data_IF_417465548575
#
_entry.id   IF_417465548575
#
_cell.length_a   1.000
_cell.length_b   1.000
_cell.length_c   1.000
_cell.angle_alpha   90.00
_cell.angle_beta   90.00
_cell.angle_gamma   90.00
#
_symmetry.space_group_name_H-M   'P 1'
#
loop_
_entity.id
_entity.type
_entity.pdbx_description
1 polymer ?
#
# COMPACT_ATOMS: atom_id res chain seq x y z
N UNK A 1 10.63 21.96 -63.40
CA UNK A 1 10.82 22.99 -62.49
C UNK A 1 10.56 22.00 -61.22
N UNK A 2 11.42 21.06 -60.92
CA UNK A 2 11.96 20.48 -59.85
C UNK A 2 12.51 21.44 -58.44
N UNK A 3 12.46 22.34 -58.03
CA UNK A 3 13.20 23.16 -56.86
C UNK A 3 12.39 24.12 -55.69
N UNK A 4 10.83 24.05 -55.82
CA UNK A 4 9.86 24.61 -54.83
C UNK A 4 9.77 23.27 -53.69
N UNK A 5 9.82 21.88 -53.66
CA UNK A 5 8.98 21.08 -52.90
C UNK A 5 10.62 20.63 -52.07
N UNK A 6 11.46 21.01 -51.99
CA UNK A 6 12.90 20.44 -50.91
C UNK A 6 12.96 21.95 -49.77
N UNK A 7 12.62 23.45 -50.00
CA UNK A 7 12.21 24.12 -49.23
C UNK A 7 11.20 24.15 -48.28
N UNK A 8 10.34 23.74 -48.86
CA UNK A 8 8.55 23.26 -48.33
C UNK A 8 8.80 22.37 -47.22
N UNK A 9 9.79 21.53 -47.26
CA UNK A 9 10.28 19.98 -46.34
C UNK A 9 11.22 20.22 -45.29
N UNK A 10 12.13 21.47 -45.82
CA UNK A 10 12.84 21.68 -44.89
C UNK A 10 12.43 23.15 -43.29
N UNK A 11 11.45 23.54 -44.25
CA UNK A 11 10.62 24.48 -43.32
C UNK A 11 9.50 23.85 -42.36
N UNK A 12 9.12 22.69 -42.55
CA UNK A 12 8.63 22.38 -41.62
C UNK A 12 9.05 21.25 -40.72
N UNK A 13 10.22 21.24 -40.71
CA UNK A 13 11.56 20.63 -39.45
C UNK A 13 12.00 21.29 -38.51
N UNK A 14 12.10 22.36 -38.98
CA UNK A 14 12.57 23.95 -38.19
C UNK A 14 11.63 24.49 -37.31
N UNK A 15 10.33 24.27 -37.52
CA UNK A 15 8.92 24.51 -36.41
C UNK A 15 9.00 23.43 -35.81
N UNK A 16 9.56 22.00 -35.72
CA UNK A 16 9.37 21.16 -35.40
C UNK A 16 10.15 21.41 -33.79
N UNK A 17 11.62 21.37 -34.23
CA UNK A 17 13.02 21.91 -32.85
C UNK A 17 12.58 22.88 -31.92
N UNK A 18 11.87 23.80 -32.07
CA UNK A 18 11.19 25.10 -31.70
C UNK A 18 10.38 24.80 -30.41
N UNK A 19 9.52 23.52 -29.79
CA UNK A 19 8.91 23.55 -29.81
C UNK A 19 9.47 22.59 -28.18
N UNK A 20 10.75 22.37 -28.27
CA UNK A 20 11.04 21.75 -27.38
C UNK A 20 11.92 22.60 -26.03
N UNK A 21 11.92 23.84 -26.17
CA UNK A 21 12.56 24.81 -25.15
C UNK A 21 11.76 25.42 -24.13
N UNK A 22 10.62 25.69 -23.98
CA UNK A 22 9.55 26.35 -23.79
C UNK A 22 9.52 25.34 -22.10
N UNK A 23 10.40 24.15 -21.98
CA UNK A 23 9.90 23.10 -20.49
C UNK A 23 11.00 23.75 -19.34
N UNK A 24 10.61 24.65 -18.44
CA UNK A 24 11.64 25.12 -17.08
C UNK A 24 10.72 25.80 -16.54
N UNK A 25 9.39 25.69 -15.69
CA UNK A 25 8.49 26.77 -14.85
C UNK A 25 7.43 26.31 -14.20
N UNK A 26 6.94 24.81 -14.57
CA UNK A 26 5.94 24.26 -13.51
C UNK A 26 6.23 23.95 -12.08
N UNK A 27 6.55 25.16 -11.31
CA UNK A 27 6.03 24.92 -9.78
C UNK A 27 4.65 24.58 -9.77
N UNK A 28 4.37 23.43 -9.46
CA UNK A 28 3.08 22.80 -9.12
C UNK A 28 2.88 23.50 -7.59
N UNK A 29 1.49 24.01 -7.56
CA UNK A 29 0.86 24.74 -6.65
C UNK A 29 0.91 23.14 -5.50
N UNK A 30 1.76 23.55 -4.69
CA UNK A 30 1.48 22.37 -3.67
C UNK A 30 0.19 23.30 -2.54
N UNK A 31 -0.07 22.27 -1.36
CA UNK A 31 -0.70 21.96 -0.31
C UNK A 31 -1.93 21.72 -0.22
N UNK A 32 -3.37 22.70 -1.00
CA UNK A 32 -4.68 21.96 -1.14
C UNK A 32 -4.84 20.78 -1.60
N UNK A 33 -4.50 20.15 -3.01
CA UNK A 33 -4.87 18.77 -3.41
C UNK A 33 -4.26 18.12 -2.96
N UNK A 34 -3.49 17.93 -1.82
CA UNK A 34 -1.99 16.78 -1.74
C UNK A 34 -3.02 16.29 -0.41
N UNK A 35 -3.14 16.98 0.56
CA UNK A 35 -4.02 17.02 1.62
C UNK A 35 -5.14 16.08 2.09
N UNK A 36 -6.33 16.75 0.97
CA UNK A 36 -7.39 16.11 0.78
C UNK A 36 -7.09 14.47 -0.37
N UNK A 37 -6.25 14.75 -1.15
CA UNK A 37 -5.86 13.34 -1.75
C UNK A 37 -5.23 12.49 -0.28
N UNK A 38 -4.47 12.69 -0.05
CA UNK A 38 -3.84 11.74 1.43
C UNK A 38 -5.19 11.50 2.49
N UNK A 39 -5.85 12.25 3.00
CA UNK A 39 -7.41 12.04 3.42
C UNK A 39 -8.35 11.15 2.97
N UNK A 40 -8.60 11.64 1.51
CA UNK A 40 -9.26 10.06 0.22
C UNK A 40 -8.77 9.25 0.48
N UNK A 41 -7.42 8.63 0.52
CA UNK A 41 -6.86 7.59 0.69
C UNK A 41 -7.08 7.11 1.72
N UNK A 42 -6.86 7.72 2.77
CA UNK A 42 -7.21 7.36 4.48
C UNK A 42 -8.76 6.63 4.64
N UNK A 43 -9.46 7.26 4.19
CA UNK A 43 -10.85 7.23 3.91
C UNK A 43 -11.10 5.66 3.57
N UNK A 44 -10.47 5.45 2.13
CA UNK A 44 -10.88 4.37 1.13
C UNK A 44 -10.04 2.95 2.16
N UNK A 45 -8.97 3.14 2.82
CA UNK A 45 -8.24 2.19 3.33
C UNK A 45 -8.91 2.06 4.44
N UNK A 46 -9.81 3.17 5.21
CA UNK A 46 -10.41 2.79 6.80
C UNK A 46 -11.85 1.96 6.01
N UNK A 47 -12.29 1.97 5.13
CA UNK A 47 -13.44 1.34 4.48
C UNK A 47 -12.97 0.20 4.20
N UNK A 48 -11.76 -0.24 3.67
CA UNK A 48 -11.55 -1.55 3.19
C UNK A 48 -10.96 -2.45 4.43
N UNK A 49 -10.65 -1.96 5.66
CA UNK A 49 -10.43 -2.47 6.87
C UNK A 49 -11.77 -2.70 7.39
N UNK A 50 -12.94 -1.96 7.55
CA UNK A 50 -13.92 -2.09 8.27
C UNK A 50 -14.68 -3.37 7.30
N UNK A 51 -14.79 -3.34 5.62
CA UNK A 51 -15.56 -4.06 5.28
C UNK A 51 -14.91 -5.94 5.10
N UNK A 52 -13.67 -5.52 5.83
CA UNK A 52 -12.81 -6.80 5.56
C UNK A 52 -12.97 -7.73 7.00
N UNK A 53 -12.84 -6.94 8.25
CA UNK A 53 -13.25 -7.03 9.68
C UNK A 53 -15.01 -7.08 9.74
N UNK A 54 -15.32 -6.68 8.93
CA UNK A 54 -17.22 -7.34 8.78
C UNK A 54 -17.25 -8.52 8.51
N UNK A 55 -16.53 -8.77 7.42
CA UNK A 55 -16.45 -10.66 6.67
C UNK A 55 -15.84 -11.49 7.63
N UNK A 56 -14.69 -11.19 8.48
CA UNK A 56 -14.07 -11.56 9.38
C UNK A 56 -14.69 -12.65 10.37
N UNK A 57 -15.90 -13.31 9.72
CA UNK A 57 -16.73 -13.88 10.66
C UNK A 57 -15.96 -15.29 11.77
N UNK A 58 -15.02 -15.78 11.33
CA UNK A 58 -14.21 -16.92 12.00
C UNK A 58 -12.94 -15.90 12.84
N UNK A 59 -13.00 -14.52 12.38
CA UNK A 59 -11.72 -13.82 13.83
C UNK A 59 -10.42 -14.20 13.65
N UNK A 60 -10.51 -14.52 12.03
CA UNK A 60 -8.92 -15.02 11.81
C UNK A 60 -8.19 -13.66 11.52
N UNK A 61 -8.74 -12.77 10.79
CA UNK A 61 -8.40 -11.32 9.99
C UNK A 61 -7.57 -10.76 11.86
N UNK A 62 -8.85 -10.76 12.59
CA UNK A 62 -8.60 -9.85 13.52
C UNK A 62 -7.28 -10.79 14.49
N UNK A 63 -7.30 -12.17 14.70
CA UNK A 63 -6.27 -12.77 14.93
C UNK A 63 -4.79 -12.38 14.37
N UNK A 64 -4.48 -12.45 13.15
CA UNK A 64 -3.29 -11.99 12.24
C UNK A 64 -3.08 -10.17 12.42
N UNK A 65 -4.20 -9.63 12.74
CA UNK A 65 -4.23 -7.91 13.24
C UNK A 65 -3.67 -8.09 14.26
N UNK A 66 -3.73 -9.06 15.58
CA UNK A 66 -2.84 -8.68 16.76
C UNK A 66 -1.63 -9.46 16.72
N UNK A 67 -1.09 -10.02 16.20
CA UNK A 67 0.29 -10.81 15.43
C UNK A 67 0.93 -9.65 14.82
N UNK A 68 0.59 -9.27 13.47
CA UNK A 68 1.20 -8.29 12.96
C UNK A 68 2.12 -6.70 13.21
N UNK A 69 3.17 -6.78 12.90
CA UNK A 69 3.96 -5.58 13.28
C UNK A 69 3.79 -4.08 12.24
N UNK A 70 3.06 -4.80 10.94
CA UNK A 70 2.70 -3.30 10.24
C UNK A 70 1.70 -3.85 8.71
N UNK A 71 0.73 -3.21 8.80
CA UNK A 71 -0.46 -3.56 7.88
C UNK A 71 -0.20 -2.58 6.68
N UNK A 72 -0.21 -2.84 5.28
CA UNK A 72 -0.68 -2.33 3.90
C UNK A 72 -2.08 -2.63 3.53
N UNK A 73 -2.34 -1.14 3.47
CA UNK A 73 -3.95 -1.20 3.17
C UNK A 73 -3.87 -1.06 1.56
N UNK A 74 -4.13 -2.00 1.15
CA UNK A 74 -4.09 -1.36 -0.83
C UNK A 74 -5.58 -1.44 -1.35
N UNK A 75 -6.35 -0.01 -0.59
CA UNK A 75 -7.80 0.54 -1.55
C UNK A 75 -7.98 -0.21 -2.96
N UNK A 76 -9.21 -0.81 -3.40
CA UNK A 76 -9.41 -0.66 -4.88
C UNK A 76 -9.52 0.39 -5.32
N UNK A 77 -9.20 0.82 -6.46
CA UNK A 77 -9.26 1.80 -7.26
C UNK A 77 -10.42 2.05 -7.97
N UNK A 78 -11.01 2.69 -6.79
CA UNK A 78 -12.67 2.89 -7.20
C UNK A 78 -13.06 4.49 -6.96
N UNK A 79 -13.37 4.90 -7.85
CA UNK A 79 -13.92 6.29 -7.98
C UNK A 79 -13.38 7.65 -8.01
N UNK A 80 -12.63 7.97 -8.47
CA UNK A 80 -11.51 9.46 -8.29
C UNK A 80 -10.67 9.43 -9.49
N UNK A 81 -11.18 9.49 -10.75
CA UNK A 81 -10.46 9.38 -11.60
C UNK A 81 -9.65 10.65 -12.03
N UNK A 82 -8.61 10.89 -10.82
CA UNK A 82 -7.77 11.87 -10.48
C UNK A 82 -6.60 11.76 -9.80
N UNK A 83 -6.32 10.47 -9.26
CA UNK A 83 -5.08 10.10 -8.88
C UNK A 83 -3.73 9.58 -9.79
N UNK A 84 -4.61 9.73 -11.02
CA UNK A 84 -3.32 8.76 -12.31
C UNK A 84 -2.50 10.07 -12.80
N UNK A 85 -1.37 10.24 -12.34
CA UNK A 85 -0.10 10.43 -12.81
C UNK A 85 0.60 9.61 -12.86
N UNK A 86 0.88 8.73 -13.90
CA UNK A 86 1.23 7.24 -14.44
C UNK A 86 0.88 5.94 -13.36
N UNK A 87 -0.16 5.60 -13.88
CA UNK A 87 -0.24 3.79 -14.07
C UNK A 87 0.18 3.19 -12.69
N UNK A 88 0.09 3.70 -11.59
CA UNK A 88 0.07 3.39 -10.00
C UNK A 88 -0.63 3.41 -9.10
N UNK A 89 -0.32 2.15 -8.55
CA UNK A 89 -1.89 2.22 -7.22
C UNK A 89 -1.48 2.52 -6.33
N UNK A 90 -2.06 2.72 -5.15
CA UNK A 90 -1.90 3.45 -3.56
C UNK A 90 -1.98 2.06 -2.85
N UNK A 91 -1.45 2.95 -1.80
CA UNK A 91 -0.71 1.83 -0.60
C UNK A 91 -0.70 2.66 0.61
N UNK A 92 -1.62 2.49 1.71
CA UNK A 92 -1.27 2.84 3.11
C UNK A 92 -0.45 1.75 3.97
N UNK A 93 0.01 2.50 4.49
CA UNK A 93 0.92 1.37 5.51
C UNK A 93 1.20 2.07 6.95
N UNK A 94 0.52 1.19 7.86
CA UNK A 94 0.82 1.54 9.59
C UNK A 94 1.60 0.37 10.26
N UNK A 95 2.38 0.97 11.32
CA UNK A 95 2.66 -0.01 12.28
C UNK A 95 2.74 -0.08 13.64
N UNK A 96 2.97 -1.21 14.34
CA UNK A 96 2.60 -1.58 15.86
C UNK A 96 3.88 -1.10 16.50
N UNK A 97 3.66 -0.01 17.38
CA UNK A 97 4.74 0.06 18.25
C UNK A 97 4.48 -0.03 19.44
N UNK A 98 4.99 0.06 20.65
CA UNK A 98 5.08 0.29 21.84
C UNK A 98 3.83 1.35 21.99
N UNK A 99 3.70 2.46 21.85
CA UNK A 99 2.26 3.35 22.07
C UNK A 99 1.66 2.69 21.45
N UNK A 100 1.17 1.60 20.68
CA UNK A 100 -0.03 1.06 19.55
C UNK A 100 0.44 1.39 18.11
N UNK A 101 -0.66 1.44 17.39
CA UNK A 101 -0.55 1.77 15.90
C UNK A 101 -0.32 2.90 15.57
N UNK A 102 0.72 3.32 14.67
CA UNK A 102 1.43 4.83 14.29
C UNK A 102 1.30 4.44 12.67
N UNK A 103 1.39 5.68 11.77
CA UNK A 103 1.06 6.69 11.25
C UNK A 103 -0.51 6.75 10.71
N UNK A 104 -0.58 6.48 8.84
CA UNK A 104 0.05 5.95 8.24
C UNK A 104 1.33 6.95 7.35
N UNK A 105 1.81 5.86 6.69
CA UNK A 105 2.63 6.60 5.51
C UNK A 105 2.32 5.73 4.12
N UNK A 106 2.06 6.53 3.24
CA UNK A 106 1.99 6.41 1.78
C UNK A 106 2.77 6.00 0.79
N UNK A 107 2.55 4.84 0.15
CA UNK A 107 3.11 3.96 -0.83
C UNK A 107 2.70 3.87 -1.96
N UNK A 108 3.13 3.85 -3.30
CA UNK A 108 2.98 3.90 -4.64
C UNK A 108 3.32 2.37 -4.96
N UNK A 109 2.36 2.02 -5.27
CA UNK A 109 2.63 0.14 -5.91
C UNK A 109 2.54 0.49 -7.15
N UNK A 110 3.99 0.10 -7.21
CA UNK A 110 4.30 -0.08 -8.83
C UNK A 110 4.40 -1.41 -9.54
N UNK A 111 3.79 -1.06 -10.53
CA UNK A 111 3.29 -2.67 -11.45
C UNK A 111 4.56 -2.82 -12.50
N UNK A 112 5.79 -2.75 -12.38
CA UNK A 112 7.12 -3.11 -12.68
C UNK A 112 7.10 -4.78 -12.80
N UNK A 113 6.42 -4.68 -14.09
CA UNK A 113 7.03 -6.83 -14.45
C UNK A 113 5.46 -6.92 -14.45
N UNK A 114 5.32 -7.99 -15.56
CA UNK A 114 3.72 -8.80 -15.45
C UNK A 114 3.34 -8.46 -16.38
N UNK A 115 3.69 -8.68 -17.81
CA UNK A 115 2.92 -9.26 -18.83
C UNK A 115 1.90 -7.65 -19.53
N UNK A 116 2.38 -7.11 -20.44
CA UNK A 116 1.15 -6.07 -21.39
C UNK A 116 0.01 -6.95 -21.92
N UNK A 117 -0.51 -7.84 -21.37
CA UNK A 117 -1.80 -8.72 -22.11
C UNK A 117 -2.07 -8.75 -20.66
N UNK A 118 -4.06 -9.08 -21.01
CA UNK A 118 -5.30 -9.34 -20.12
C UNK A 118 -5.48 -8.82 -18.41
N UNK A 119 -5.87 -7.70 -18.90
CA UNK A 119 -6.95 -7.26 -17.88
C UNK A 119 -6.76 -6.76 -16.21
N UNK A 120 -7.60 -5.29 -16.03
CA UNK A 120 -7.40 -4.89 -15.14
C UNK A 120 -8.32 -4.97 -13.93
N UNK A 121 -7.57 -6.25 -13.17
CA UNK A 121 -8.06 -6.72 -12.18
C UNK A 121 -7.60 -5.62 -11.17
N UNK A 122 -8.67 -4.85 -10.22
CA UNK A 122 -8.43 -3.99 -9.45
C UNK A 122 -8.11 -5.11 -7.95
N UNK A 123 -6.78 -4.79 -8.01
CA UNK A 123 -5.97 -5.40 -6.76
C UNK A 123 -6.55 -4.98 -5.40
N UNK A 124 -7.62 -5.50 -4.39
CA UNK A 124 -7.56 -4.78 -2.71
C UNK A 124 -7.31 -5.53 -1.89
N UNK A 125 -7.21 -5.27 -0.92
CA UNK A 125 -6.66 -5.92 0.17
C UNK A 125 -5.56 -5.34 1.25
N UNK A 126 -5.73 -6.34 2.05
CA UNK A 126 -4.46 -6.31 3.63
C UNK A 126 -3.19 -6.93 3.30
N UNK A 127 -2.14 -6.21 3.34
CA UNK A 127 -0.95 -7.24 3.50
C UNK A 127 -0.21 -7.33 5.15
N UNK A 128 -0.61 -8.14 5.94
CA UNK A 128 0.33 -8.13 7.16
C UNK A 128 1.52 -8.50 7.13
N UNK A 129 2.05 -7.75 7.96
CA UNK A 129 3.54 -8.00 8.02
C UNK A 129 3.96 -8.32 9.58
N UNK A 130 4.39 -9.76 10.17
CA UNK A 130 4.44 -10.19 11.04
C UNK A 130 5.75 -9.89 11.66
N UNK A 131 7.02 -9.73 11.27
CA UNK A 131 8.44 -9.07 11.51
C UNK A 131 8.69 -7.87 11.19
N UNK A 132 8.85 -6.74 12.05
CA UNK A 132 9.34 -5.31 11.99
C UNK A 132 10.82 -5.18 10.82
N UNK A 133 11.51 -5.94 10.74
CA UNK A 133 12.48 -5.82 9.72
C UNK A 133 12.26 -6.21 8.40
N UNK A 134 10.71 -6.60 8.58
CA UNK A 134 10.00 -7.57 7.05
C UNK A 134 9.26 -6.06 6.65
N UNK A 135 8.58 -5.30 7.63
CA UNK A 135 7.87 -3.94 7.13
C UNK A 135 9.01 -2.97 6.98
N UNK A 136 10.08 -2.68 7.97
CA UNK A 136 11.22 -1.78 7.40
C UNK A 136 11.81 -2.31 5.87
N UNK A 137 11.64 -3.32 5.79
CA UNK A 137 12.68 -3.71 4.14
C UNK A 137 11.28 -3.40 2.96
N UNK A 138 10.24 -3.49 3.07
CA UNK A 138 8.96 -3.26 2.71
C UNK A 138 8.98 -1.39 2.53
N UNK A 139 9.12 -0.53 3.20
CA UNK A 139 9.66 0.76 3.52
C UNK A 139 10.84 0.87 2.95
N UNK A 140 11.73 0.73 2.50
CA UNK A 140 13.20 0.72 2.51
C UNK A 140 13.42 0.55 1.05
N UNK A 141 13.06 -0.82 0.65
CA UNK A 141 13.47 -1.39 -0.67
C UNK A 141 12.12 -1.35 -1.76
N UNK A 142 11.01 -1.23 -1.28
CA UNK A 142 9.83 -2.13 -1.56
C UNK A 142 9.19 -3.02 -1.80
N UNK A 143 9.83 -4.56 -1.87
CA UNK A 143 9.78 -5.46 -2.36
C UNK A 143 8.89 -6.26 -1.10
N UNK A 144 8.01 -7.06 -1.24
CA UNK A 144 7.53 -7.56 -0.16
C UNK A 144 8.28 -9.13 0.45
N UNK A 145 9.05 -9.09 -0.42
CA UNK A 145 9.84 -10.56 -0.39
C UNK A 145 11.06 -10.44 0.65
N UNK A 146 11.97 -10.36 1.58
CA UNK A 146 13.25 -10.75 1.79
C UNK A 146 13.80 -11.59 1.97
N UNK A 147 14.58 -11.90 0.54
CA UNK A 147 15.56 -13.60 0.96
C UNK A 147 14.77 -14.97 1.33
N UNK A 148 14.48 -15.54 2.13
CA UNK A 148 13.74 -16.84 2.40
C UNK A 148 12.10 -16.26 2.91
N UNK A 149 11.86 -14.84 2.72
CA UNK A 149 10.62 -14.99 3.44
C UNK A 149 8.96 -15.31 3.27
N UNK A 150 8.24 -15.96 3.47
CA UNK A 150 7.11 -17.07 3.50
C UNK A 150 5.27 -15.94 3.44
N UNK A 151 5.43 -16.12 2.19
CA UNK A 151 4.08 -15.50 1.82
C UNK A 151 3.05 -16.44 2.06
N UNK A 152 1.78 -16.10 2.78
CA UNK A 152 0.62 -16.85 2.44
C UNK A 152 -0.23 -15.63 2.39
N UNK A 153 -1.34 -16.41 1.62
CA UNK A 153 -2.62 -15.03 1.01
C UNK A 153 -3.96 -16.16 1.01
N UNK A 154 -4.95 -15.23 1.93
CA UNK A 154 -5.80 -15.94 2.51
C UNK A 154 -6.90 -15.34 1.89
N UNK A 155 -8.26 -15.66 1.40
CA UNK A 155 -9.51 -14.97 1.33
C UNK A 155 -10.34 -14.83 2.99
N UNK A 156 -10.71 -13.56 3.04
CA UNK A 156 -11.60 -13.16 3.81
C UNK A 156 -12.53 -14.08 4.67
N UNK A 157 -13.42 -14.66 3.50
CA UNK A 157 -14.59 -15.44 3.59
C UNK A 157 -14.76 -16.94 3.16
N UNK A 158 -13.49 -17.80 3.32
CA UNK A 158 -13.41 -18.85 3.07
C UNK A 158 -12.80 -19.76 4.08
N UNK A 159 -13.59 -20.68 4.37
CA UNK A 159 -12.39 -21.39 5.09
C UNK A 159 -12.02 -22.56 4.24
N UNK A 160 -10.57 -22.18 4.67
CA UNK A 160 -9.40 -23.06 4.09
C UNK A 160 -8.34 -23.40 4.62
N UNK A 161 -8.72 -25.03 3.86
CA UNK A 161 -8.50 -26.48 4.50
C UNK A 161 -6.74 -26.90 4.14
N UNK A 162 -6.22 -25.36 4.41
CA UNK A 162 -4.74 -25.97 4.54
C UNK A 162 -4.22 -25.95 5.90
N UNK A 163 -3.13 -26.87 6.47
CA UNK A 163 -2.80 -27.21 8.10
C UNK A 163 -2.86 -26.35 8.43
N UNK A 164 -2.87 -26.53 9.24
CA UNK A 164 -2.39 -25.31 10.67
C UNK A 164 -0.82 -24.58 11.24
N UNK A 165 0.11 -25.57 10.73
CA UNK A 165 1.48 -25.22 10.46
C UNK A 165 1.81 -24.35 9.26
N UNK A 166 0.83 -24.37 8.48
CA UNK A 166 1.30 -23.35 7.46
C UNK A 166 0.39 -22.08 7.55
N UNK A 167 -0.57 -21.52 8.03
CA UNK A 167 -1.20 -20.75 8.50
C UNK A 167 -0.35 -20.13 9.65
N UNK A 168 0.17 -20.85 10.37
CA UNK A 168 1.32 -20.49 11.54
C UNK A 168 2.52 -19.55 11.36
N UNK A 169 3.25 -19.94 10.49
CA UNK A 169 4.75 -19.96 9.77
C UNK A 169 5.09 -18.68 8.82
N UNK A 170 3.87 -18.02 8.63
CA UNK A 170 3.60 -17.03 7.48
C UNK A 170 4.89 -15.70 8.07
N UNK A 171 5.57 -15.22 7.01
CA UNK A 171 6.16 -13.79 7.55
C UNK A 171 5.41 -12.94 7.35
N UNK A 172 4.61 -12.60 6.09
CA UNK A 172 3.73 -12.17 5.21
C UNK A 172 2.21 -12.25 5.35
N UNK A 173 1.36 -12.30 4.91
CA UNK A 173 0.15 -12.46 5.08
C UNK A 173 -0.91 -11.57 3.79
N UNK A 174 -0.91 -11.91 2.79
CA UNK A 174 -2.16 -10.89 2.26
C UNK A 174 -3.65 -11.65 2.06
N UNK A 175 -4.51 -10.74 2.45
CA UNK A 175 -5.81 -10.75 2.97
C UNK A 175 -6.63 -10.25 1.85
N UNK A 176 -7.64 -11.09 1.07
CA UNK A 176 -8.18 -10.31 -0.14
C UNK A 176 -9.58 -11.44 -0.22
N UNK A 177 -10.42 -10.58 -1.42
CA UNK A 177 -11.46 -11.00 -1.58
C UNK A 177 -11.46 -12.11 -2.50
N UNK A 178 -10.02 -11.59 -3.60
CA UNK A 178 -9.98 -12.47 -4.76
C UNK A 178 -8.41 -13.71 -4.99
N UNK A 179 -8.63 -14.54 -3.78
CA UNK A 179 -7.58 -15.15 -3.26
C UNK A 179 -6.93 -15.87 -4.49
N UNK A 180 -7.68 -16.18 -5.08
CA UNK A 180 -7.42 -17.62 -6.00
C UNK A 180 -6.10 -17.54 -7.14
N UNK A 181 -5.77 -16.36 -7.81
CA UNK A 181 -5.12 -15.94 -8.79
C UNK A 181 -3.37 -15.30 -8.13
N UNK A 182 -3.67 -15.14 -6.94
CA UNK A 182 -2.37 -14.18 -6.19
C UNK A 182 -1.43 -14.47 -5.20
N UNK A 183 -1.58 -16.12 -4.98
CA UNK A 183 -0.49 -16.47 -4.42
C UNK A 183 0.35 -17.01 -5.16
N UNK A 184 0.34 -17.14 -6.20
CA UNK A 184 1.37 -16.89 -7.06
C UNK A 184 2.47 -15.76 -8.30
N UNK A 185 1.33 -15.03 -8.60
CA UNK A 185 1.48 -13.71 -9.09
C UNK A 185 1.91 -12.47 -8.00
N UNK A 186 1.32 -12.28 -7.14
CA UNK A 186 1.29 -11.22 -6.24
C UNK A 186 3.18 -11.44 -5.73
N UNK A 187 3.50 -12.45 -5.69
CA UNK A 187 4.78 -12.65 -4.85
C UNK A 187 6.17 -12.32 -5.85
N UNK A 188 6.00 -12.34 -7.10
CA UNK A 188 6.92 -12.74 -8.25
C UNK A 188 7.56 -11.66 -8.82
N UNK A 189 6.62 -10.20 -8.52
CA UNK A 189 7.54 -9.04 -8.59
C UNK A 189 6.23 -7.80 -9.20
N UNK A 190 6.19 -7.22 -8.15
CA UNK A 190 5.31 -6.14 -7.79
C UNK A 190 6.25 -5.55 -6.75
N UNK A 191 6.42 -3.78 -6.75
CA UNK A 191 6.93 -3.11 -5.85
C UNK A 191 6.25 -2.16 -5.39
N UNK A 192 6.58 -1.72 -4.10
CA UNK A 192 6.03 -0.07 -3.40
C UNK A 192 7.25 1.16 -4.01
N UNK A 193 6.77 2.38 -3.54
CA UNK A 193 7.80 3.31 -3.43
C UNK A 193 6.86 4.36 -2.45
N UNK A 194 8.18 5.24 -1.67
CA UNK A 194 7.27 6.37 -1.06
C UNK A 194 6.49 6.91 -1.44
N UNK A 195 5.73 7.74 -1.22
CA UNK A 195 5.50 8.94 -1.71
C UNK A 195 5.49 10.06 -0.30
N UNK A 196 7.26 10.47 -0.13
CA UNK A 196 7.29 11.61 0.17
C UNK A 196 6.64 12.77 0.34
N UNK A 197 6.34 13.42 -0.71
CA UNK A 197 5.60 14.57 -0.82
C UNK A 197 4.33 14.38 -0.21
N UNK A 198 3.39 13.32 -0.55
CA UNK A 198 2.15 13.14 0.56
C UNK A 198 2.12 12.92 1.84
N UNK A 199 3.16 12.16 2.05
CA UNK A 199 3.70 11.96 3.67
C UNK A 199 4.13 13.09 4.62
N UNK A 200 4.77 13.89 3.50
CA UNK A 200 5.06 15.26 4.19
C UNK A 200 3.89 16.17 4.40
N UNK A 201 2.59 16.41 3.14
CA UNK A 201 1.36 17.17 2.94
C UNK A 201 0.52 16.10 4.28
N UNK A 202 0.60 15.43 4.63
CA UNK A 202 -0.13 14.57 5.67
C UNK A 202 -0.08 14.93 7.16
N UNK A 203 1.11 14.69 7.01
CA UNK A 203 1.76 14.79 8.64
C UNK A 203 2.31 15.59 8.87
N UNK A 204 2.60 16.61 7.99
CA UNK A 204 4.04 17.91 8.15
C UNK A 204 4.80 17.69 8.82
N UNK A 205 5.76 16.10 8.75
CA UNK A 205 7.12 15.59 8.67
C UNK A 205 8.17 16.02 7.54
N UNK A 206 8.66 16.54 7.20
CA UNK A 206 9.67 17.63 6.33
C UNK A 206 10.61 16.15 5.50
N UNK A 207 10.50 16.19 4.02
CA UNK A 207 10.94 15.15 3.68
C UNK A 207 10.09 13.67 3.86
N UNK A 208 9.02 13.80 4.47
CA UNK A 208 7.90 13.17 4.70
C UNK A 208 8.81 11.30 5.19
N UNK A 209 9.53 11.25 5.59
CA UNK A 209 10.50 9.99 5.87
C UNK A 209 9.68 8.71 6.71
N UNK A 210 9.04 7.56 6.18
CA UNK A 210 8.16 6.53 6.73
C UNK A 210 8.91 6.61 8.14
N UNK A 211 10.41 6.20 8.01
CA UNK A 211 10.89 5.67 9.53
C UNK A 211 10.61 6.28 10.85
N UNK A 212 10.75 7.98 10.02
CA UNK A 212 10.56 9.27 11.29
C UNK A 212 9.02 9.40 11.80
N UNK A 213 8.33 8.94 10.81
CA UNK A 213 6.59 8.85 10.95
C UNK A 213 6.29 7.96 11.71
N UNK A 214 6.75 6.53 11.59
CA UNK A 214 6.41 5.28 11.54
C UNK A 214 6.81 5.28 13.23
N UNK A 215 8.27 5.29 13.04
CA UNK A 215 9.18 4.35 14.21
C UNK A 215 9.85 5.49 15.25
N UNK A 216 10.30 6.42 14.73
CA UNK A 216 11.02 7.78 15.70
C UNK A 216 9.89 8.81 16.01
N UNK A 217 9.17 9.02 15.42
CA UNK A 217 8.07 10.18 16.07
C UNK A 217 6.87 9.50 16.18
N UNK A 218 6.58 7.95 15.95
CA UNK A 218 5.15 7.49 16.03
C UNK A 218 4.11 8.30 15.90
N UNK A 219 4.24 9.29 14.97
CA UNK A 219 2.32 9.68 14.63
C UNK A 219 1.29 9.20 14.55
N UNK A 220 0.41 9.96 15.38
CA UNK A 220 -1.01 9.44 15.10
C UNK A 220 -1.58 10.78 14.52
N UNK A 221 -1.88 11.23 13.21
CA UNK A 221 -2.29 12.59 12.62
C UNK A 221 -3.77 12.49 12.89
N UNK A 222 -4.51 13.39 13.58
CA UNK A 222 -5.99 13.30 13.38
C UNK A 222 -6.87 12.89 12.22
N UNK A 223 -6.37 12.69 11.01
CA UNK A 223 -7.54 12.41 9.64
C UNK A 223 -7.28 10.81 9.85
N UNK A 224 -6.14 10.01 10.43
CA UNK A 224 -6.25 9.03 10.59
C UNK A 224 -6.46 8.21 11.62
N UNK A 225 -7.25 9.06 12.77
CA UNK A 225 -7.76 8.24 14.15
C UNK A 225 -8.40 7.11 14.17
N UNK A 226 -9.35 7.24 13.25
CA UNK A 226 -10.76 6.13 13.01
C UNK A 226 -9.88 4.79 12.41
N UNK A 227 -9.00 4.76 11.19
CA UNK A 227 -8.34 4.13 10.82
C UNK A 227 -7.60 3.31 11.81
N UNK A 228 -6.79 3.99 12.90
CA UNK A 228 -6.12 3.71 14.15
C UNK A 228 -6.88 2.99 14.66
N UNK A 229 -8.22 3.45 15.27
CA UNK A 229 -8.47 2.90 16.26
C UNK A 229 -9.11 1.88 16.16
N UNK A 230 -9.60 1.38 14.69
CA UNK A 230 -10.20 0.21 14.30
C UNK A 230 -9.25 -0.95 14.52
N UNK A 231 -7.70 -0.70 14.13
CA UNK A 231 -6.66 -1.60 14.21
C UNK A 231 -6.67 -2.09 15.99
N UNK A 232 -6.69 -0.82 16.52
CA UNK A 232 -6.11 -1.33 18.53
C UNK A 232 -7.80 -2.07 18.62
N UNK A 233 -9.05 -1.94 18.07
CA UNK A 233 -9.88 -2.36 18.28
C UNK A 233 -9.86 -4.09 18.03
N UNK A 234 -9.51 -4.33 16.63
CA UNK A 234 -9.24 -5.83 15.99
C UNK A 234 -8.07 -6.35 16.77
N UNK A 235 -6.49 -5.45 17.26
CA UNK A 235 -6.12 -5.87 17.50
C UNK A 235 -6.27 -6.84 19.14
N UNK A 236 -6.89 -5.74 19.85
CA UNK A 236 -7.34 -6.10 20.90
C UNK A 236 -7.93 -7.73 21.50
N UNK A 237 -9.39 -7.49 19.41
CA UNK A 237 -10.31 -9.00 20.02
C UNK A 237 -9.55 -10.23 19.88
N UNK A 238 -8.95 -9.99 18.51
CA UNK A 238 -7.64 -10.45 18.20
C UNK A 238 -6.88 -11.51 18.85
N UNK A 239 -5.92 -10.79 19.69
CA UNK A 239 -5.45 -10.85 20.85
C UNK A 239 -5.79 -11.82 21.84
N UNK A 240 -7.53 -11.54 22.46
CA UNK A 240 -8.50 -12.53 23.02
C UNK A 240 -8.69 -13.70 22.88
N UNK A 241 -8.78 -13.79 21.29
CA UNK A 241 -9.14 -15.10 20.56
C UNK A 241 -7.98 -16.20 20.24
N UNK A 242 -6.58 -15.68 20.54
CA UNK A 242 -5.46 -16.18 19.87
C UNK A 242 -5.19 -16.65 21.73
N UNK A 243 -5.36 -15.77 22.55
CA UNK A 243 -5.43 -16.70 24.33
C UNK A 243 -6.41 -17.59 24.32
N UNK A 244 -7.15 -17.83 23.68
CA UNK A 244 -8.69 -18.52 23.84
C UNK A 244 -8.09 -20.05 23.07
N UNK A 245 -7.30 -19.91 21.66
CA UNK A 245 -6.92 -20.80 21.08
C UNK A 245 -6.12 -21.28 21.29
N UNK A 246 -4.95 -21.33 22.30
CA UNK A 246 -3.63 -21.13 22.40
C UNK A 246 -2.01 -21.05 21.57
N UNK A 247 -2.93 -20.21 20.75
CA UNK A 247 -2.17 -19.50 19.63
C UNK A 247 -1.20 -18.51 19.70
N UNK A 248 -1.24 -17.47 20.86
CA UNK A 248 -0.22 -16.54 20.99
C UNK A 248 0.59 -16.93 20.93
N UNK A 249 1.54 -15.57 20.39
CA UNK A 249 3.03 -15.61 20.41
C UNK A 249 3.72 -14.44 21.04
N UNK A 250 4.60 -15.00 21.60
CA UNK A 250 5.47 -14.21 22.66
C UNK A 250 5.40 -12.71 22.47
N UNK A 251 4.92 -11.20 23.48
CA UNK A 251 5.82 -9.94 22.84
C UNK A 251 7.02 -10.39 22.99
N UNK A 252 7.78 -10.38 22.07
CA UNK A 252 9.31 -10.22 22.05
C UNK A 252 9.61 -8.61 22.60
#
# INVERSE_FOLDING_TARGET
MPNRMRHFTLALALVALLSLAAGCGVKSPGSGSDRGTAQALVDESTRLLQESLDKDEEGRLRSLIARAKGILLIPAVGDVSFFFSLGSGNALVTARTDEGWTGPVFMSKTTVGWGLQAGVSKQSGLLLVMDEEDLRYILKKGGVLRGQARVVALSVDQEYNETPEFQESGDVYFVGARTGLYAGVALSGGGFSNRLGLNEAFTGVEGGSPETILFDRKLKPHGAERLLDILAEAEASGAAQNKKDGTEVPSN
#
